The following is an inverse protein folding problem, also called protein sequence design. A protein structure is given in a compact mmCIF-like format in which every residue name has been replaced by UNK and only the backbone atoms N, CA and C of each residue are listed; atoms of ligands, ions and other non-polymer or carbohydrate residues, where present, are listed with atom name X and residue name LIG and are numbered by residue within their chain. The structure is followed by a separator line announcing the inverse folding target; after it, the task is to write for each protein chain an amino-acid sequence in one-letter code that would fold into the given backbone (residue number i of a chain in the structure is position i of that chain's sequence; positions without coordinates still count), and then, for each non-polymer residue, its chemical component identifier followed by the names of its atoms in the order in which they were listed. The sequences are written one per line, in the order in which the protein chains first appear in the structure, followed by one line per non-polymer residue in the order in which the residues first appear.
data_IF_245803868703
#
_entry.id   IF_245803868703
#
_cell.length_a   1.000
_cell.length_b   1.000
_cell.length_c   1.000
_cell.angle_alpha   90.00
_cell.angle_beta   90.00
_cell.angle_gamma   90.00
#
_symmetry.space_group_name_H-M   'P 1'
#
loop_
_entity.id
_entity.type
_entity.pdbx_description
1 polymer ?
#
# COMPACT_ATOMS: atom_id res chain seq x y z
N UNK A 1 13.74 -1.37 40.97
CA UNK A 1 15.34 -2.05 40.61
C UNK A 1 14.62 -2.93 39.90
N UNK A 2 14.03 -2.88 38.72
CA UNK A 2 12.74 -3.99 37.70
C UNK A 2 14.08 -4.90 36.91
N UNK A 3 14.65 -5.90 37.68
CA UNK A 3 14.98 -6.89 36.43
C UNK A 3 13.94 -7.47 36.38
N UNK A 4 13.90 -7.60 34.73
CA UNK A 4 12.87 -7.99 34.00
C UNK A 4 13.40 -8.07 32.18
N UNK A 5 13.92 -8.78 32.40
CA UNK A 5 14.34 -9.30 30.75
C UNK A 5 13.21 -9.83 30.34
N UNK A 6 12.39 -8.73 29.68
CA UNK A 6 11.41 -9.45 28.66
C UNK A 6 11.62 -9.85 27.03
N UNK A 7 11.20 -11.41 27.18
CA UNK A 7 11.25 -12.24 26.25
C UNK A 7 10.60 -11.32 25.31
N UNK A 8 11.72 -11.22 24.30
CA UNK A 8 11.29 -10.49 23.02
C UNK A 8 10.72 -11.66 22.18
N UNK A 9 9.58 -12.92 22.37
CA UNK A 9 8.50 -13.54 22.06
C UNK A 9 7.50 -12.48 21.60
N UNK A 10 7.33 -12.48 20.23
CA UNK A 10 6.07 -12.05 19.68
C UNK A 10 4.68 -11.43 20.31
N UNK A 11 4.13 -10.38 20.64
CA UNK A 11 3.40 -10.34 21.21
C UNK A 11 2.27 -11.08 20.45
N UNK A 12 1.85 -12.49 21.37
CA UNK A 12 0.97 -13.71 20.72
C UNK A 12 -0.06 -13.00 20.00
N UNK A 13 0.03 -12.59 18.61
CA UNK A 13 -1.13 -12.40 17.94
C UNK A 13 -2.18 -13.11 17.85
N UNK A 14 -3.71 -12.43 18.18
CA UNK A 14 -4.48 -13.18 18.57
C UNK A 14 -5.58 -12.83 17.10
N UNK A 15 -6.19 -14.09 16.37
CA UNK A 15 -6.90 -13.95 15.36
C UNK A 15 -8.22 -14.13 15.66
N UNK A 16 -9.41 -13.19 15.50
CA UNK A 16 -10.74 -13.35 15.93
C UNK A 16 -11.20 -14.17 15.65
N UNK A 17 -11.98 -15.01 15.92
CA UNK A 17 -12.49 -16.15 15.57
C UNK A 17 -14.07 -15.96 14.30
N UNK A 18 -14.84 -14.42 14.69
CA UNK A 18 -15.43 -14.07 13.76
C UNK A 18 -16.05 -13.07 13.47
N UNK A 19 -15.81 -12.02 12.05
CA UNK A 19 -16.50 -10.74 12.12
C UNK A 19 -17.45 -10.52 11.17
N UNK A 20 -18.74 -11.64 11.59
CA UNK A 20 -20.36 -11.51 10.87
C UNK A 20 -20.89 -9.91 11.67
N UNK A 21 -20.82 -9.70 12.84
CA UNK A 21 -21.10 -8.42 13.33
C UNK A 21 -20.88 -7.39 12.81
N UNK A 22 -19.37 -7.21 12.71
CA UNK A 22 -19.00 -5.60 12.01
C UNK A 22 -18.89 -5.90 10.68
N UNK A 23 -19.21 -6.75 9.71
CA UNK A 23 -19.48 -6.48 8.38
C UNK A 23 -21.11 -6.20 8.41
N UNK A 24 -21.81 -6.85 9.10
CA UNK A 24 -23.80 -6.78 8.92
C UNK A 24 -23.59 -4.77 9.79
N UNK A 25 -22.76 -4.26 10.83
CA UNK A 25 -22.74 -3.18 10.98
C UNK A 25 -22.17 -2.12 10.29
N UNK A 26 -21.37 -2.64 9.37
CA UNK A 26 -19.86 -2.14 8.55
C UNK A 26 -20.98 -0.82 7.94
N UNK A 27 -20.15 0.75 7.72
CA UNK A 27 -20.90 2.06 7.31
C UNK A 27 -21.01 1.63 5.69
N UNK A 28 -20.73 0.84 4.76
CA UNK A 28 -21.39 0.30 3.37
C UNK A 28 -22.63 -0.33 3.20
N UNK A 29 -23.71 0.18 2.35
CA UNK A 29 -24.97 -0.45 2.32
C UNK A 29 -24.37 -1.81 1.32
N UNK A 30 -23.37 -2.26 0.74
CA UNK A 30 -23.02 -3.29 0.30
C UNK A 30 -21.85 -4.42 1.01
N UNK A 31 -22.54 -5.19 1.27
CA UNK A 31 -21.59 -6.36 1.82
C UNK A 31 -19.98 -6.84 1.41
N UNK A 32 -20.01 -6.85 0.31
CA UNK A 32 -18.36 -7.03 -0.08
C UNK A 32 -17.82 -6.03 0.05
N UNK A 33 -18.41 -4.79 0.29
CA UNK A 33 -17.82 -3.74 1.02
C UNK A 33 -16.86 -3.27 2.10
N UNK A 34 -18.13 -3.92 3.44
CA UNK A 34 -18.24 -4.38 4.42
C UNK A 34 -16.97 -5.40 4.42
N UNK A 35 -16.84 -6.57 4.07
CA UNK A 35 -15.71 -6.87 4.36
C UNK A 35 -14.23 -6.47 4.21
N UNK A 36 -14.25 -6.02 3.17
CA UNK A 36 -13.23 -5.13 2.68
C UNK A 36 -12.43 -4.12 3.66
N UNK A 37 -13.68 -3.49 4.58
CA UNK A 37 -13.81 -2.31 5.53
C UNK A 37 -13.23 -2.58 6.92
N UNK A 38 -13.68 -4.06 7.27
CA UNK A 38 -13.74 -4.72 8.30
C UNK A 38 -12.35 -5.66 8.66
N UNK A 39 -11.89 -6.11 7.21
CA UNK A 39 -10.52 -6.41 6.95
C UNK A 39 -9.53 -5.72 7.52
N UNK A 40 -9.82 -4.37 6.62
CA UNK A 40 -8.83 -3.29 6.82
C UNK A 40 -8.53 -2.56 7.76
N UNK A 41 -9.74 -2.28 8.78
CA UNK A 41 -9.82 -1.81 10.09
C UNK A 41 -9.20 -3.00 11.28
N UNK A 42 -9.64 -4.04 10.65
CA UNK A 42 -8.25 -5.28 11.77
C UNK A 42 -6.83 -5.17 11.84
N UNK A 43 -6.47 -5.04 10.01
CA UNK A 43 -5.01 -4.89 9.97
C UNK A 43 -4.50 -3.37 10.59
N UNK A 44 -5.22 -2.31 10.57
CA UNK A 44 -5.14 -0.95 11.32
C UNK A 44 -4.81 -1.35 12.75
N UNK A 45 -6.23 -1.76 13.45
CA UNK A 45 -5.82 -1.96 14.87
C UNK A 45 -4.40 -3.08 15.43
N UNK A 46 -4.12 -3.70 14.49
CA UNK A 46 -3.08 -4.37 15.11
C UNK A 46 -1.35 -3.66 14.75
N UNK A 47 -1.37 -3.02 13.77
CA UNK A 47 -0.40 -1.92 13.07
C UNK A 47 0.33 -1.78 14.68
N UNK A 48 -0.34 -1.02 15.40
CA UNK A 48 0.12 -0.27 16.68
C UNK A 48 1.43 -1.06 17.32
N UNK A 49 1.18 -2.53 17.31
CA UNK A 49 1.56 -3.40 17.50
C UNK A 49 3.67 -3.63 17.25
N UNK A 50 3.65 -3.57 15.73
CA UNK A 50 4.34 -3.90 15.09
C UNK A 50 5.25 -2.49 14.60
N UNK A 51 4.53 -1.72 15.04
CA UNK A 51 5.69 -0.03 14.35
C UNK A 51 6.64 0.06 15.13
N UNK A 52 7.89 1.00 14.51
CA UNK A 52 8.75 1.36 14.97
C UNK A 52 8.95 2.03 16.32
N UNK A 53 10.25 1.67 17.29
CA UNK A 53 9.79 2.77 18.15
C UNK A 53 10.07 4.52 17.86
N UNK A 54 10.32 5.04 17.09
CA UNK A 54 10.55 6.11 16.55
C UNK A 54 9.66 6.62 16.03
N UNK A 55 8.22 5.96 15.56
CA UNK A 55 7.30 6.28 14.36
C UNK A 55 6.60 7.87 15.65
N UNK A 56 6.65 8.98 15.30
CA UNK A 56 6.38 9.95 15.98
C UNK A 56 4.92 10.13 15.25
N UNK A 57 4.88 10.21 14.28
CA UNK A 57 3.63 10.64 13.05
C UNK A 57 3.40 9.81 11.63
N UNK A 58 2.36 9.24 11.58
CA UNK A 58 2.33 8.06 9.98
C UNK A 58 1.60 8.36 9.32
N UNK A 59 2.10 9.04 7.63
CA UNK A 59 1.20 8.82 6.87
C UNK A 59 0.56 7.65 6.14
N UNK A 60 -0.63 7.73 5.95
CA UNK A 60 -1.78 6.24 5.30
C UNK A 60 -2.09 6.62 4.05
N UNK A 61 -1.05 6.08 3.39
CA UNK A 61 -1.05 5.74 2.16
C UNK A 61 -2.77 4.76 1.62
N UNK A 62 -3.34 5.33 1.39
CA UNK A 62 -5.25 4.17 1.37
C UNK A 62 -5.00 3.99 -0.24
N UNK A 63 -4.84 4.10 -1.15
CA UNK A 63 -4.55 3.65 -2.54
C UNK A 63 -3.55 4.17 -3.38
N UNK A 64 -3.03 2.97 -4.43
CA UNK A 64 -2.43 3.86 -5.56
C UNK A 64 -2.58 2.96 -6.63
N UNK A 65 -2.97 3.44 -8.23
CA UNK A 65 -3.16 2.98 -9.23
C UNK A 65 -2.57 3.36 -10.52
N UNK A 66 -2.46 2.76 -11.05
CA UNK A 66 -2.33 3.19 -12.93
C UNK A 66 -3.21 2.99 -13.58
N UNK A 67 -3.38 3.64 -14.62
CA UNK A 67 -4.16 3.27 -15.64
C UNK A 67 -3.18 2.14 -16.90
N UNK A 68 -3.84 0.62 -16.96
CA UNK A 68 -2.77 0.05 -17.42
C UNK A 68 -2.28 0.40 -19.15
N UNK A 69 -2.09 1.45 -19.73
CA UNK A 69 -1.74 2.12 -20.51
C UNK A 69 -0.70 3.15 -20.31
N UNK A 70 -0.50 3.21 -19.17
CA UNK A 70 0.91 3.38 -18.33
C UNK A 70 1.82 2.79 -17.76
N UNK A 71 1.30 1.44 -18.02
CA UNK A 71 2.58 0.87 -17.07
C UNK A 71 3.48 0.86 -17.45
N UNK A 72 5.11 0.59 -16.78
CA UNK A 72 6.32 0.96 -17.19
C UNK A 72 6.92 2.10 -16.93
N UNK A 73 6.03 3.24 -17.41
CA UNK A 73 6.78 4.76 -17.20
C UNK A 73 7.44 5.20 -15.60
N UNK A 74 7.19 4.01 -14.77
CA UNK A 74 7.57 4.49 -13.25
C UNK A 74 6.19 5.45 -12.54
N UNK A 75 5.16 6.02 -13.19
CA UNK A 75 4.60 6.85 -12.61
C UNK A 75 4.31 6.34 -11.29
N UNK A 76 4.12 5.18 -10.70
CA UNK A 76 3.69 5.13 -9.29
C UNK A 76 4.49 5.05 -8.39
N UNK A 77 5.93 4.76 -9.14
CA UNK A 77 7.03 5.13 -7.77
C UNK A 77 7.27 6.35 -8.05
N UNK A 78 6.98 7.26 -9.01
CA UNK A 78 7.58 8.91 -8.64
C UNK A 78 6.07 9.16 -7.88
N UNK A 79 4.57 8.97 -8.18
CA UNK A 79 3.16 9.09 -6.97
C UNK A 79 3.97 8.64 -5.85
N UNK A 80 4.82 7.41 -5.58
CA UNK A 80 5.09 7.19 -4.34
C UNK A 80 6.02 8.27 -3.36
N UNK A 81 6.46 8.70 -3.99
CA UNK A 81 8.21 9.12 -3.96
C UNK A 81 7.61 10.83 -3.38
N UNK A 82 6.07 11.41 -4.39
CA UNK A 82 5.86 12.38 -4.20
C UNK A 82 5.18 12.85 -2.91
N UNK A 83 4.41 11.40 -3.10
CA UNK A 83 3.80 11.08 -1.45
C UNK A 83 4.54 11.43 -0.26
N UNK A 84 5.61 10.63 -0.02
CA UNK A 84 6.69 10.37 0.76
C UNK A 84 7.55 11.82 1.29
N UNK A 85 7.32 12.80 0.53
CA UNK A 85 7.88 14.06 0.11
C UNK A 85 6.54 15.31 0.93
N UNK A 86 4.76 14.86 0.23
CA UNK A 86 3.95 15.59 1.33
C UNK A 86 4.19 15.36 3.06
N UNK A 87 4.46 14.29 2.92
CA UNK A 87 4.36 13.67 4.21
C UNK A 87 5.07 13.95 5.47
N UNK A 88 6.92 14.11 4.66
CA UNK A 88 7.91 14.93 5.34
C UNK A 88 7.05 16.18 5.79
N UNK A 89 6.54 16.87 4.89
CA UNK A 89 6.14 18.67 4.89
C UNK A 89 4.99 18.11 5.95
N UNK A 90 4.35 17.14 6.32
CA UNK A 90 3.15 17.29 7.63
C UNK A 90 3.96 16.74 8.42
N UNK A 91 5.32 16.61 8.71
CA UNK A 91 5.71 16.05 9.92
C UNK A 91 6.31 14.53 10.04
N UNK A 92 5.22 13.71 9.09
CA UNK A 92 5.23 12.75 9.11
C UNK A 92 6.59 11.66 8.99
N UNK A 93 7.41 11.52 9.75
CA UNK A 93 8.84 10.26 9.91
C UNK A 93 8.41 8.95 9.17
N UNK A 94 7.25 8.53 9.12
CA UNK A 94 7.00 7.12 8.62
C UNK A 94 5.84 7.23 7.43
N UNK A 95 5.62 6.24 6.77
CA UNK A 95 4.65 6.08 5.90
C UNK A 95 4.02 4.71 6.36
N UNK A 96 2.84 4.65 6.00
CA UNK A 96 2.45 3.15 6.22
C UNK A 96 0.90 3.15 4.83
N UNK A 97 1.15 1.72 4.49
CA UNK A 97 -0.18 0.88 3.53
C UNK A 97 -0.15 -0.24 3.53
N UNK A 98 -1.29 -0.80 3.29
CA UNK A 98 -1.83 -2.37 3.23
C UNK A 98 -1.88 -2.82 1.89
N UNK A 99 -1.41 -3.40 1.67
CA UNK A 99 -1.30 -4.14 0.10
C UNK A 99 -2.01 -4.96 -0.10
N UNK A 100 -3.44 -5.01 -0.49
CA UNK A 100 -3.84 -6.08 -0.66
C UNK A 100 -3.64 -6.90 -1.85
N UNK A 101 -3.29 -6.44 -2.95
CA UNK A 101 -2.80 -6.83 -4.20
C UNK A 101 -0.81 -7.18 -4.50
N UNK A 102 -0.80 -8.54 -4.69
CA UNK A 102 0.74 -8.78 -5.11
C UNK A 102 1.76 -7.66 -5.73
N UNK A 103 0.91 -6.75 -6.86
CA UNK A 103 1.78 -5.86 -7.86
C UNK A 103 1.76 -4.58 -6.06
N UNK A 104 0.88 -4.56 -5.35
CA UNK A 104 0.93 -3.26 -4.59
C UNK A 104 2.06 -3.26 -3.90
N UNK A 105 2.06 -4.85 -3.01
CA UNK A 105 3.36 -5.33 -2.22
C UNK A 105 4.97 -5.74 -3.08
N UNK A 106 4.87 -5.58 -4.37
CA UNK A 106 6.16 -5.50 -4.89
C UNK A 106 6.68 -4.45 -5.44
N UNK A 107 6.07 -3.45 -5.62
CA UNK A 107 5.60 -1.89 -6.03
C UNK A 107 6.41 -1.41 -4.56
N UNK A 108 5.61 -1.57 -3.56
CA UNK A 108 6.29 -0.81 -1.96
C UNK A 108 7.55 -1.42 -2.10
N UNK A 109 7.81 -2.93 -1.67
CA UNK A 109 8.85 -3.33 -1.49
C UNK A 109 10.28 -2.66 -2.35
N UNK A 110 9.87 -2.47 -4.10
CA UNK A 110 11.17 -1.63 -4.63
C UNK A 110 11.12 -0.30 -4.30
N UNK A 111 10.43 0.12 -3.58
CA UNK A 111 11.08 1.69 -3.41
C UNK A 111 11.67 1.82 -1.47
N UNK A 112 11.80 0.14 -1.08
CA UNK A 112 12.48 0.32 -0.15
C UNK A 112 11.44 0.42 1.60
N UNK A 113 10.08 0.20 0.75
CA UNK A 113 9.20 -0.05 2.50
C UNK A 113 9.46 -1.64 2.87
N UNK A 114 9.27 -1.79 3.64
CA UNK A 114 9.36 -2.91 4.55
C UNK A 114 8.41 -3.97 5.07
N UNK A 115 7.85 -4.75 5.02
CA UNK A 115 6.49 -5.54 5.44
C UNK A 115 6.89 -5.38 7.06
N UNK A 116 5.99 -5.19 7.93
CA UNK A 116 6.19 -5.32 9.31
C UNK A 116 4.98 -6.55 9.59
N UNK A 117 4.01 -6.80 9.13
CA UNK A 117 3.49 -8.02 9.20
C UNK A 117 1.92 -8.00 7.77
N UNK A 118 2.10 -9.25 8.68
CA UNK A 118 0.88 -10.20 7.13
C UNK A 118 -0.20 -10.24 7.99
N UNK A 119 -1.80 -10.06 7.56
CA UNK A 119 -2.76 -10.82 7.64
C UNK A 119 -2.94 -11.84 6.40
N UNK A 120 -3.23 -13.14 7.18
CA UNK A 120 -3.62 -14.13 5.71
C UNK A 120 -4.79 -13.89 5.53
N UNK A 121 -5.56 -13.95 4.49
CA UNK A 121 -6.70 -14.34 4.32
C UNK A 121 -7.40 -15.71 4.69
N UNK A 122 -6.89 -16.69 4.83
CA UNK A 122 -7.49 -17.37 5.83
C UNK A 122 -7.69 -17.77 7.08
N UNK A 123 -7.45 -16.16 7.93
CA UNK A 123 -7.70 -16.33 9.02
C UNK A 123 -8.92 -15.37 9.19
N UNK A 124 -9.55 -14.53 8.14
CA UNK A 124 -10.17 -13.81 7.78
C UNK A 124 -11.67 -14.76 7.96
N UNK A 125 -12.58 -15.02 8.87
CA UNK A 125 -13.48 -15.65 8.92
C UNK A 125 -15.25 -14.88 9.13
N UNK A 126 -15.85 -15.28 8.38
CA UNK A 126 -17.61 -15.06 8.70
C UNK A 126 -18.14 -16.06 9.37
N UNK A 127 -19.16 -16.48 10.27
CA UNK A 127 -19.78 -17.79 10.54
C UNK A 127 -18.61 -19.07 10.78
N UNK A 128 -17.28 -18.81 10.86
CA UNK A 128 -16.60 -19.91 10.93
C UNK A 128 -15.84 -20.34 9.73
N UNK A 129 -16.45 -19.42 8.37
CA UNK A 129 -16.13 -19.86 6.95
C UNK A 129 -14.97 -18.57 6.46
N UNK A 130 -14.05 -19.16 5.59
CA UNK A 130 -13.14 -18.20 4.91
C UNK A 130 -14.07 -17.63 4.31
N UNK A 131 -13.77 -16.22 4.30
CA UNK A 131 -14.41 -14.92 3.69
C UNK A 131 -13.89 -14.71 2.16
N UNK A 132 -12.40 -15.19 2.11
CA UNK A 132 -11.54 -14.81 1.03
C UNK A 132 -10.63 -16.22 0.51
N UNK A 133 -10.68 -16.28 -0.50
CA UNK A 133 -10.03 -17.42 -1.11
C UNK A 133 -8.18 -17.60 -0.30
N UNK A 134 -7.97 -18.04 0.20
CA UNK A 134 -6.92 -17.96 1.14
C UNK A 134 -5.05 -18.09 -0.25
N UNK A 135 -5.74 -18.11 -1.49
CA UNK A 135 -4.57 -17.38 -2.80
C UNK A 135 -5.49 -16.48 -3.32
N UNK A 136 -5.77 -15.24 -3.42
CA UNK A 136 -6.36 -14.89 -4.85
C UNK A 136 -5.76 -14.48 -6.25
N UNK A 137 -6.37 -14.42 -6.91
CA UNK A 137 -5.97 -14.59 -8.33
C UNK A 137 -4.48 -13.72 -9.18
N UNK A 138 -4.13 -13.22 -8.52
CA UNK A 138 -3.03 -12.32 -8.24
C UNK A 138 -1.89 -13.06 -7.70
N UNK A 139 -2.20 -14.07 -7.04
CA UNK A 139 -1.11 -14.67 -6.03
C UNK A 139 -0.97 -13.83 -4.47
N UNK A 140 -2.11 -13.30 -4.20
CA UNK A 140 -1.64 -11.97 -2.86
C UNK A 140 -2.61 -13.75 -1.95
N UNK A 141 -1.84 -13.78 -0.81
CA UNK A 141 -2.15 -14.65 0.68
C UNK A 141 -2.60 -13.89 1.55
N UNK A 142 -2.56 -12.87 1.94
CA UNK A 142 -3.32 -11.92 2.53
C UNK A 142 -2.75 -10.34 2.60
N UNK A 143 -2.94 -9.31 3.31
CA UNK A 143 -2.87 -8.20 3.26
C UNK A 143 -1.65 -7.81 4.06
N UNK A 144 -0.57 -7.38 3.32
CA UNK A 144 0.96 -7.26 3.62
C UNK A 144 0.72 -5.52 4.25
N UNK A 145 1.42 -5.53 5.15
CA UNK A 145 1.45 -4.03 5.79
C UNK A 145 3.20 -3.40 5.28
N UNK A 146 2.97 -2.54 4.67
CA UNK A 146 4.09 -2.17 4.68
C UNK A 146 4.66 -0.91 5.07
N UNK A 147 5.85 -0.53 5.14
CA UNK A 147 6.17 0.77 6.70
C UNK A 147 7.42 1.09 5.80
N UNK A 148 7.53 2.75 5.49
CA UNK A 148 8.55 3.05 5.22
C UNK A 148 8.54 4.17 5.84
N UNK A 149 10.08 4.51 5.79
CA UNK A 149 10.46 5.65 6.77
C UNK A 149 10.67 6.94 5.78
N UNK A 150 10.20 8.23 5.98
CA UNK A 150 9.84 9.32 4.99
C UNK A 150 11.39 10.08 4.84
N UNK A 151 12.42 10.09 5.86
CA UNK A 151 13.53 10.99 5.47
C UNK A 151 14.43 10.00 4.80
N UNK A 152 14.56 8.50 4.87
CA UNK A 152 15.73 7.57 4.13
C UNK A 152 15.08 7.16 2.47
N UNK A 153 13.69 7.62 2.23
CA UNK A 153 13.08 6.96 1.33
C UNK A 153 14.04 7.93 -0.44
N UNK A 154 14.15 9.16 -0.13
CA UNK A 154 15.26 10.08 -0.67
C UNK A 154 16.80 9.52 -1.20
N UNK A 155 17.52 8.44 -0.16
CA UNK A 155 18.32 8.44 -0.48
C UNK A 155 18.61 6.65 -0.94
N UNK A 156 17.23 5.76 -0.83
CA UNK A 156 16.94 4.50 -1.48
C UNK A 156 16.87 4.66 -2.93
N UNK A 157 15.97 5.53 -3.49
CA UNK A 157 15.16 6.15 -4.63
C UNK A 157 16.53 6.02 -5.72
N UNK A 158 17.59 7.23 -5.17
CA UNK A 158 18.67 7.98 -5.39
C UNK A 158 19.78 6.98 -5.51
N UNK A 159 20.03 6.48 -4.67
CA UNK A 159 21.30 5.37 -4.51
C UNK A 159 21.67 4.55 -6.15
N UNK A 160 20.52 4.43 -6.35
CA UNK A 160 20.77 3.76 -8.06
C UNK A 160 20.69 4.50 -9.16
N UNK A 161 20.05 5.65 -9.01
CA UNK A 161 19.90 6.70 -10.61
C UNK A 161 19.77 7.77 -10.58
N UNK A 162 20.32 8.68 -11.42
CA UNK A 162 19.60 9.95 -11.37
C UNK A 162 18.38 10.36 -12.60
N UNK A 163 17.56 10.32 -11.62
CA UNK A 163 15.69 10.84 -12.05
C UNK A 163 15.74 11.87 -13.35
N UNK A 164 16.69 12.45 -13.54
CA UNK A 164 16.80 13.60 -14.47
C UNK A 164 16.37 13.20 -15.51
N UNK A 165 17.13 12.08 -16.09
CA UNK A 165 16.97 11.32 -17.59
C UNK A 165 15.61 10.84 -17.86
N UNK A 166 15.11 9.96 -16.63
CA UNK A 166 13.37 9.58 -16.57
C UNK A 166 12.38 10.19 -16.83
N UNK A 167 12.67 11.80 -15.81
CA UNK A 167 11.76 12.85 -15.31
C UNK A 167 11.74 13.40 -17.16
N UNK A 168 12.69 13.46 -17.61
CA UNK A 168 12.83 14.26 -19.34
C UNK A 168 12.10 13.02 -20.40
N UNK A 169 12.25 11.83 -20.31
CA UNK A 169 11.77 10.40 -21.55
C UNK A 169 10.11 10.89 -21.24
N UNK A 170 9.90 10.99 -19.65
CA UNK A 170 8.48 11.01 -19.09
C UNK A 170 7.63 12.31 -19.76
N UNK A 171 8.50 13.40 -20.10
CA UNK A 171 8.06 14.66 -20.55
C UNK A 171 7.70 14.50 -22.21
N UNK A 172 8.70 14.23 -23.02
CA UNK A 172 9.00 13.66 -24.39
C UNK A 172 7.54 12.49 -24.65
N UNK A 173 7.47 12.09 -24.29
CA UNK A 173 6.42 10.86 -24.33
C UNK A 173 5.14 11.24 -24.28
N UNK A 174 5.04 11.92 -23.05
CA UNK A 174 3.71 12.87 -22.98
C UNK A 174 3.09 13.53 -24.07
N UNK A 175 4.20 14.27 -24.28
CA UNK A 175 4.13 14.98 -25.56
C UNK A 175 4.03 14.58 -26.61
N UNK A 176 4.54 13.98 -26.93
CA UNK A 176 4.07 12.81 -28.28
C UNK A 176 3.07 12.13 -28.15
N UNK A 177 2.65 11.91 -27.52
CA UNK A 177 1.06 11.25 -27.15
C UNK A 177 -0.62 12.26 -27.60
N UNK A 178 0.25 13.08 -26.36
CA UNK A 178 -0.81 14.34 -26.97
C UNK A 178 -1.17 15.10 -28.04
N UNK A 179 0.11 15.08 -29.17
CA UNK A 179 0.37 15.19 -30.28
C UNK A 179 -0.71 14.20 -31.34
N UNK A 180 0.02 12.67 -30.98
CA UNK A 180 -0.59 11.90 -31.87
C UNK A 180 -2.54 11.78 -31.59
N UNK A 181 -2.61 12.18 -29.97
CA UNK A 181 -4.59 12.59 -30.14
C UNK A 181 -5.23 13.47 -30.74
N UNK A 182 -4.10 14.77 -31.19
CA UNK A 182 -4.72 16.07 -31.88
C UNK A 182 -4.87 15.85 -33.30
N UNK A 183 -3.16 14.61 -33.75
CA UNK A 183 -3.52 13.99 -35.03
C UNK A 183 -4.95 13.65 -35.53
N UNK A 184 -5.53 12.57 -34.22
CA UNK A 184 -6.18 11.68 -34.78
C UNK A 184 -7.63 12.16 -34.61
N UNK A 185 -7.73 13.36 -34.24
CA UNK A 185 -9.21 14.05 -33.78
C UNK A 185 -9.17 14.94 -35.27
N UNK A 186 -7.86 15.36 -35.68
CA UNK A 186 -8.34 15.98 -37.44
C UNK A 186 -8.32 15.76 -38.30
N UNK A 187 -8.72 13.97 -38.32
CA UNK A 187 -8.64 12.67 -39.50
C UNK A 187 -9.78 12.43 -39.31
N UNK A 188 -11.04 12.80 -38.39
CA UNK A 188 -12.25 12.08 -38.33
C UNK A 188 -12.87 12.57 -39.64
N UNK A 189 -13.42 11.73 -40.65
CA UNK A 189 -13.91 12.21 -41.49
C UNK A 189 -15.77 12.49 -40.91
N UNK A 190 -16.17 13.98 -41.58
CA UNK A 190 -17.15 14.60 -41.35
C UNK A 190 -18.32 13.66 -42.07
#
# INVERSE_FOLDING_TARGET
MFDGRVSLKNPKFEYKSDYSEEIANGPYNNTKANKIYVLLNECLKQTGQFLPSDVTNLGYMKAAGIMPNYNGFGLLSYMFYQTFIDFEKYNCNYCITYCLAEASYHITKKIGMKEIFCFPYSEFKIDGKQVFPSVLSDGATGVRVMIGNCENSWNIITKGKNMAPLKKQLQQQLRQQEQQQQQAQLRMPL
#
